data_IF_414329256848
#
_entry.id   IF_414329256848
#
_cell.length_a   1.000
_cell.length_b   1.000
_cell.length_c   1.000
_cell.angle_alpha   90.00
_cell.angle_beta   90.00
_cell.angle_gamma   90.00
#
_symmetry.space_group_name_H-M   'P 1'
#
loop_
_entity.id
_entity.type
_entity.pdbx_description
1 polymer ?
#
# COMPACT_ATOMS: atom_id res chain seq x y z
N UNK A 1 13.23 -25.58 4.46
CA UNK A 1 13.88 -24.55 4.19
C UNK A 1 14.12 -24.14 2.71
N UNK A 2 14.92 -25.37 1.79
CA UNK A 2 14.80 -24.88 0.67
C UNK A 2 13.52 -24.25 -0.68
N UNK A 3 12.37 -24.88 -0.07
CA UNK A 3 11.00 -25.01 -0.77
C UNK A 3 10.56 -23.24 -0.66
N UNK A 4 10.71 -22.33 0.46
CA UNK A 4 10.48 -21.33 0.89
C UNK A 4 11.78 -20.43 0.14
N UNK A 5 13.04 -21.09 0.04
CA UNK A 5 14.09 -20.08 -0.89
C UNK A 5 13.51 -19.95 -2.38
N UNK A 6 12.85 -21.01 -2.66
CA UNK A 6 12.68 -20.98 -3.82
C UNK A 6 11.20 -20.24 -4.15
N UNK A 7 10.39 -19.98 -3.31
CA UNK A 7 9.08 -19.06 -3.29
C UNK A 7 9.28 -18.04 -3.33
N UNK A 8 10.52 -17.62 -2.69
CA UNK A 8 11.01 -16.02 -2.51
C UNK A 8 11.46 -15.31 -3.71
N UNK A 9 12.38 -16.54 -4.67
CA UNK A 9 13.18 -16.03 -5.97
C UNK A 9 12.04 -15.99 -7.34
N UNK A 10 10.64 -16.48 -6.70
CA UNK A 10 9.84 -16.64 -7.90
C UNK A 10 9.94 -17.74 -8.55
N UNK A 11 10.50 -18.88 -8.29
CA UNK A 11 10.37 -20.09 -8.56
C UNK A 11 9.30 -21.07 -8.33
N UNK A 12 8.50 -20.35 -8.35
CA UNK A 12 7.11 -21.51 -7.87
C UNK A 12 6.96 -22.69 -8.44
N UNK A 13 7.17 -22.71 -9.20
CA UNK A 13 6.94 -24.40 -9.68
C UNK A 13 7.95 -25.28 -8.99
N UNK A 14 9.19 -24.86 -8.54
CA UNK A 14 9.98 -25.92 -8.34
C UNK A 14 9.74 -25.61 -6.29
N UNK A 15 9.17 -24.99 -6.00
CA UNK A 15 8.96 -24.36 -4.76
C UNK A 15 7.70 -25.56 -4.52
N UNK A 16 6.80 -25.19 -5.18
CA UNK A 16 5.64 -26.53 -5.36
C UNK A 16 5.82 -27.86 -5.44
N UNK A 17 6.55 -28.15 -6.17
CA UNK A 17 6.96 -29.38 -6.41
C UNK A 17 7.43 -29.89 -5.20
N UNK A 18 8.79 -29.19 -4.51
CA UNK A 18 9.64 -29.35 -3.21
C UNK A 18 8.28 -29.94 -2.31
N UNK A 19 7.70 -29.00 -2.06
CA UNK A 19 6.27 -28.97 -1.09
C UNK A 19 5.08 -30.44 -1.44
N UNK A 20 5.31 -30.35 -2.32
CA UNK A 20 4.46 -32.10 -2.27
C UNK A 20 5.51 -32.86 -1.82
N UNK A 21 6.83 -33.39 -2.19
CA UNK A 21 7.47 -34.05 -2.07
C UNK A 21 7.31 -34.90 -0.05
N UNK A 22 7.74 -32.76 0.16
CA UNK A 22 7.70 -32.84 2.12
C UNK A 22 6.28 -33.51 2.57
N UNK A 23 5.36 -32.79 1.59
CA UNK A 23 3.84 -33.06 2.27
C UNK A 23 3.69 -34.47 2.24
N UNK A 24 4.02 -35.18 0.83
CA UNK A 24 4.11 -36.68 1.05
C UNK A 24 4.90 -37.63 2.15
N UNK A 25 6.38 -37.07 2.13
CA UNK A 25 7.08 -37.66 3.05
C UNK A 25 6.50 -37.73 4.69
N UNK A 26 5.82 -36.40 5.05
CA UNK A 26 5.62 -36.54 6.42
C UNK A 26 3.74 -36.32 6.35
N UNK A 27 3.41 -37.03 6.23
CA UNK A 27 1.72 -37.20 5.71
C UNK A 27 1.36 -37.46 7.70
N UNK A 28 0.57 -36.72 7.83
CA UNK A 28 -0.63 -36.20 9.20
C UNK A 28 0.56 -35.82 9.73
N UNK A 29 1.73 -35.18 9.87
CA UNK A 29 2.50 -34.02 10.75
C UNK A 29 2.30 -32.38 10.46
N UNK A 30 2.62 -31.23 11.51
CA UNK A 30 2.45 -30.15 11.28
C UNK A 30 3.17 -29.23 9.98
N UNK A 31 4.19 -30.19 9.91
CA UNK A 31 4.97 -29.80 8.30
C UNK A 31 4.44 -30.29 7.31
N UNK A 32 3.83 -31.02 7.27
CA UNK A 32 2.90 -31.51 6.14
C UNK A 32 1.68 -30.42 6.11
N UNK A 33 0.97 -30.29 6.94
CA UNK A 33 0.00 -28.81 6.83
C UNK A 33 0.69 -27.47 6.56
N UNK A 34 1.52 -27.38 6.99
CA UNK A 34 2.66 -26.15 6.52
C UNK A 34 2.75 -26.03 5.04
N UNK A 35 3.26 -27.05 4.91
CA UNK A 35 3.80 -27.70 2.99
C UNK A 35 2.57 -27.54 2.68
N UNK A 36 1.39 -27.33 2.72
CA UNK A 36 0.06 -27.63 1.87
C UNK A 36 -0.54 -25.74 2.22
N UNK A 37 -0.02 -24.90 2.82
CA UNK A 37 -0.48 -23.59 2.98
C UNK A 37 0.80 -23.23 2.36
N UNK A 38 1.86 -23.62 2.18
CA UNK A 38 2.76 -22.94 1.24
C UNK A 38 2.49 -23.15 -0.03
N UNK A 39 1.91 -24.48 -0.60
CA UNK A 39 1.71 -24.92 -2.03
C UNK A 39 0.54 -24.08 -2.09
N UNK A 40 -0.42 -23.79 -1.22
CA UNK A 40 -1.63 -22.73 -1.62
C UNK A 40 -0.88 -21.35 -2.21
N UNK A 41 0.04 -21.03 -1.41
CA UNK A 41 0.87 -19.54 -1.81
C UNK A 41 1.66 -19.63 -3.05
N UNK A 42 2.13 -20.90 -3.34
CA UNK A 42 2.60 -20.71 -4.68
C UNK A 42 1.16 -20.49 -5.64
N UNK A 43 0.16 -21.33 -5.39
CA UNK A 43 -0.86 -21.31 -6.97
C UNK A 43 -1.73 -19.70 -6.33
N UNK A 44 -1.45 -19.11 -5.68
CA UNK A 44 -1.86 -17.40 -5.76
C UNK A 44 -0.94 -16.74 -6.21
N UNK A 45 0.24 -17.19 -6.13
CA UNK A 45 1.35 -15.92 -6.75
C UNK A 45 1.63 -16.91 -8.47
N UNK A 46 0.73 -17.69 -8.83
CA UNK A 46 0.52 -18.28 -9.92
C UNK A 46 -0.50 -17.49 -10.63
N UNK A 47 -1.08 -17.06 -10.19
CA UNK A 47 -2.63 -16.85 -10.48
C UNK A 47 -3.76 -17.62 -10.00
N UNK A 48 -3.45 -18.84 -9.44
CA UNK A 48 -4.24 -20.01 -9.77
C UNK A 48 -5.03 -19.89 -8.44
N UNK A 49 -6.24 -18.75 -8.21
CA UNK A 49 -6.66 -18.98 -7.19
C UNK A 49 -7.47 -19.86 -6.93
N UNK A 50 -8.31 -20.52 -7.81
CA UNK A 50 -9.12 -21.88 -7.63
C UNK A 50 -8.68 -22.80 -6.88
N UNK A 51 -7.37 -23.41 -7.52
CA UNK A 51 -6.99 -24.53 -6.54
C UNK A 51 -6.23 -23.68 -5.22
N UNK A 52 -5.90 -22.61 -5.12
CA UNK A 52 -5.41 -21.85 -3.84
C UNK A 52 -6.48 -22.15 -2.87
N UNK A 53 -7.67 -21.52 -3.66
CA UNK A 53 -8.54 -21.11 -2.33
C UNK A 53 -9.54 -23.04 -2.04
N UNK A 54 -9.07 -23.85 -2.87
CA UNK A 54 -9.54 -25.19 -2.36
C UNK A 54 -8.77 -25.85 -1.58
N UNK A 55 -7.50 -25.82 -1.77
CA UNK A 55 -6.48 -26.26 -0.79
C UNK A 55 -7.38 -25.36 0.72
N UNK A 56 -7.24 -23.92 0.83
CA UNK A 56 -7.01 -23.89 1.84
C UNK A 56 -8.15 -23.93 2.61
N UNK A 57 -9.94 -24.09 2.08
CA UNK A 57 -10.84 -24.52 2.58
C UNK A 57 -10.39 -25.87 2.73
N UNK A 58 -9.85 -27.23 2.50
CA UNK A 58 -9.62 -27.94 2.74
C UNK A 58 -8.93 -28.30 4.22
N UNK A 59 -7.80 -27.40 4.05
CA UNK A 59 -7.08 -27.08 5.69
C UNK A 59 -8.30 -26.25 6.29
N UNK A 60 -8.94 -25.86 6.41
CA UNK A 60 -10.05 -25.01 7.34
C UNK A 60 -11.04 -26.11 7.95
N UNK A 61 -10.91 -27.38 6.62
CA UNK A 61 -11.94 -28.01 7.24
C UNK A 61 -11.41 -29.53 7.99
N UNK A 62 -10.12 -29.18 7.97
CA UNK A 62 -9.08 -30.69 8.65
C UNK A 62 -9.67 -30.60 10.52
N UNK A 63 -10.07 -31.20 11.14
CA UNK A 63 -10.46 -31.40 12.54
C UNK A 63 -9.15 -30.80 13.21
N UNK A 64 -7.92 -32.37 12.43
CA UNK A 64 -6.90 -32.31 13.52
C UNK A 64 -5.55 -30.34 12.69
N UNK A 65 -6.08 -29.79 12.40
CA UNK A 65 -5.41 -28.83 12.14
C UNK A 65 -4.52 -27.80 12.54
N UNK A 66 -3.79 -27.92 13.12
CA UNK A 66 -2.62 -27.67 13.90
C UNK A 66 -2.79 -25.37 14.08
N UNK A 67 -3.70 -25.56 16.03
CA UNK A 67 -3.76 -24.04 15.86
C UNK A 67 -2.76 -23.11 15.74
N UNK A 68 -1.89 -23.53 15.83
CA UNK A 68 -0.19 -22.31 15.42
C UNK A 68 -0.28 -22.11 14.30
N UNK A 69 -1.03 -22.67 13.09
CA UNK A 69 -0.73 -22.26 12.05
C UNK A 69 -2.21 -21.33 11.39
N UNK A 70 -3.13 -21.89 12.32
CA UNK A 70 -4.53 -21.01 12.18
C UNK A 70 -4.26 -19.50 11.82
N UNK A 71 -3.50 -18.97 12.34
CA UNK A 71 -3.06 -17.51 11.88
C UNK A 71 -2.63 -17.29 10.88
N UNK A 72 -1.81 -18.24 10.16
CA UNK A 72 -1.06 -18.15 9.19
C UNK A 72 -2.18 -18.75 7.62
N UNK A 73 -3.31 -19.58 8.29
CA UNK A 73 -3.76 -20.24 7.24
C UNK A 73 -4.96 -18.87 6.45
N UNK A 74 -5.41 -18.07 7.87
CA UNK A 74 -6.41 -16.96 7.77
C UNK A 74 -5.59 -15.90 6.97
N UNK A 75 -4.08 -15.74 6.88
CA UNK A 75 -3.09 -14.37 6.50
C UNK A 75 -3.06 -14.93 4.78
N UNK A 76 -2.96 -15.99 4.61
CA UNK A 76 -3.20 -17.34 3.10
C UNK A 76 -4.60 -16.62 2.46
N UNK A 77 -5.76 -16.69 3.69
CA UNK A 77 -6.65 -16.45 2.68
C UNK A 77 -7.18 -15.30 2.35
N UNK A 78 -6.52 -14.09 3.24
CA UNK A 78 -6.57 -12.56 3.22
C UNK A 78 -5.47 -12.30 1.71
N UNK A 79 -4.31 -12.99 1.38
CA UNK A 79 -3.72 -12.30 0.77
C UNK A 79 -4.44 -13.24 -0.88
N UNK A 80 -4.81 -14.44 -1.03
CA UNK A 80 -6.02 -14.83 -1.97
C UNK A 80 -6.83 -13.48 -2.21
N UNK A 81 -7.53 -13.40 -1.11
CA UNK A 81 -8.87 -12.62 -1.32
C UNK A 81 -8.13 -11.05 -1.77
N UNK A 82 -7.14 -10.63 -0.80
CA UNK A 82 -6.96 -9.08 -1.74
C UNK A 82 -6.25 -9.40 -3.16
N UNK A 83 -5.93 -10.16 -3.76
CA UNK A 83 -5.53 -10.64 -5.23
C UNK A 83 -6.65 -11.29 -6.05
N UNK A 84 -7.77 -11.29 -5.49
CA UNK A 84 -9.36 -11.66 -6.30
C UNK A 84 -9.96 -10.25 -6.26
N UNK A 85 -9.61 -9.33 -5.67
CA UNK A 85 -10.20 -7.99 -4.88
C UNK A 85 -11.22 -8.42 -4.51
N UNK A 86 -11.73 -9.34 -3.49
CA UNK A 86 -12.54 -9.83 -2.75
C UNK A 86 -12.29 -8.97 -1.38
N UNK A 87 -12.59 -7.38 -1.21
CA UNK A 87 -11.80 -6.99 -0.01
C UNK A 87 -12.64 -6.96 0.95
N UNK A 88 -13.89 -7.55 0.93
CA UNK A 88 -14.59 -7.48 2.06
C UNK A 88 -14.25 -9.15 2.81
N UNK A 89 -14.06 -10.03 2.30
CA UNK A 89 -13.53 -11.26 3.02
C UNK A 89 -12.11 -11.07 3.60
N UNK A 90 -11.04 -10.55 2.66
CA UNK A 90 -9.67 -9.73 2.72
C UNK A 90 -9.95 -9.28 4.41
N UNK A 91 -10.65 -7.96 4.42
CA UNK A 91 -10.32 -7.73 6.17
C UNK A 91 -11.21 -8.18 6.88
N UNK A 92 -12.32 -9.19 6.78
CA UNK A 92 -13.32 -10.42 7.82
C UNK A 92 -11.45 -11.36 8.26
N UNK A 93 -10.68 -11.78 7.47
CA UNK A 93 -9.58 -12.71 7.19
C UNK A 93 -8.62 -12.13 8.18
N UNK A 94 -8.35 -10.52 7.70
CA UNK A 94 -7.27 -10.19 8.51
C UNK A 94 -7.43 -9.57 10.01
N UNK A 95 -8.72 -9.36 10.28
CA UNK A 95 -8.98 -9.02 11.62
C UNK A 95 -9.59 -10.08 12.31
N UNK A 96 -9.45 -11.50 11.67
CA UNK A 96 -9.77 -12.58 12.17
C UNK A 96 -8.17 -12.69 13.06
N UNK A 97 -7.16 -12.88 11.95
CA UNK A 97 -5.60 -13.23 12.36
C UNK A 97 -4.98 -11.76 13.24
N UNK A 98 -5.43 -10.91 13.20
CA UNK A 98 -5.29 -10.01 14.13
C UNK A 98 -5.56 -10.26 15.60
N UNK A 99 -6.58 -10.84 15.64
CA UNK A 99 -7.49 -11.37 16.81
C UNK A 99 -5.92 -12.34 17.63
N UNK A 100 -6.09 -13.04 16.56
CA UNK A 100 -4.95 -14.30 17.37
C UNK A 100 -3.28 -13.67 17.17
N UNK A 101 -2.47 -12.49 17.25
CA UNK A 101 -1.57 -12.06 17.44
C UNK A 101 -1.38 -11.50 18.78
N UNK A 102 -1.11 -12.26 19.56
CA UNK A 102 -0.55 -10.99 21.20
C UNK A 102 0.31 -9.64 21.34
N UNK A 103 1.33 -9.21 20.37
CA UNK A 103 1.89 -8.45 20.47
C UNK A 103 1.38 -7.64 18.84
N UNK A 104 1.00 -6.36 19.85
CA UNK A 104 1.06 -5.35 19.24
C UNK A 104 1.89 -4.57 18.04
N UNK A 105 3.06 -4.14 18.20
CA UNK A 105 3.66 -4.12 17.22
C UNK A 105 3.64 -5.03 16.00
N UNK A 106 3.38 -6.60 16.45
CA UNK A 106 3.23 -7.20 14.86
C UNK A 106 2.11 -7.16 14.54
N UNK A 107 1.37 -6.44 14.94
CA UNK A 107 -0.31 -6.11 14.28
C UNK A 107 -0.56 -4.88 13.22
N UNK A 108 1.15 -4.35 13.50
CA UNK A 108 0.74 -2.75 12.85
C UNK A 108 0.53 -3.14 11.01
N UNK A 109 1.50 -3.76 10.83
CA UNK A 109 1.57 -3.88 8.96
C UNK A 109 -0.14 -4.67 8.83
N UNK A 110 -0.30 -5.70 9.29
CA UNK A 110 -1.95 -5.60 8.96
C UNK A 110 -3.33 -5.11 9.38
N UNK A 111 -3.08 -3.78 10.28
CA UNK A 111 -3.72 -2.74 10.57
C UNK A 111 -3.30 -1.81 9.26
N UNK A 112 -1.71 -1.95 8.96
CA UNK A 112 -1.91 -0.82 7.92
C UNK A 112 -2.74 -1.36 6.70
N UNK A 113 -2.46 -2.70 5.99
CA UNK A 113 -3.20 -3.19 5.20
C UNK A 113 -5.02 -2.79 4.83
N UNK A 114 -5.55 -3.18 6.47
CA UNK A 114 -6.57 -3.01 6.30
C UNK A 114 -7.10 -1.44 6.26
N UNK A 115 -6.44 -0.52 7.01
CA UNK A 115 -6.87 0.61 6.41
C UNK A 115 -6.18 1.44 5.07
N UNK A 116 -5.44 0.36 4.28
CA UNK A 116 -5.22 0.99 2.90
C UNK A 116 -6.60 0.67 2.45
N UNK A 117 -7.08 -0.76 2.37
CA UNK A 117 -8.38 -1.25 2.40
C UNK A 117 -9.49 -0.21 1.96
N UNK A 118 -10.04 0.31 3.32
CA UNK A 118 -10.69 1.22 4.08
C UNK A 118 -10.63 1.93 3.22
N UNK A 119 -9.41 3.10 2.69
CA UNK A 119 -9.05 4.38 2.31
C UNK A 119 -9.73 3.63 0.95
N UNK A 120 -8.89 2.83 -0.24
CA UNK A 120 -9.78 2.75 -1.36
C UNK A 120 -10.77 2.33 -1.78
N UNK A 121 -11.88 1.96 -0.85
CA UNK A 121 -13.24 1.91 -0.65
C UNK A 121 -13.79 2.94 -0.11
N UNK A 122 -12.68 4.19 -0.05
CA UNK A 122 -13.73 5.52 -0.07
C UNK A 122 -14.05 5.49 1.74
N UNK A 123 -14.21 4.70 2.32
CA UNK A 123 -14.35 4.61 4.24
C UNK A 123 -13.48 5.34 4.41
N UNK A 124 -13.29 6.61 4.96
CA UNK A 124 -12.41 7.69 5.67
C UNK A 124 -12.29 7.16 6.86
N UNK A 125 -13.43 6.85 7.30
CA UNK A 125 -13.85 7.00 9.20
C UNK A 125 -13.00 5.10 9.61
N UNK A 126 -13.12 4.50 8.95
CA UNK A 126 -12.31 3.21 9.26
C UNK A 126 -10.90 3.13 8.32
N UNK A 127 -10.59 3.52 7.55
CA UNK A 127 -9.76 3.96 7.64
C UNK A 127 -8.52 4.56 8.40
N UNK A 128 -9.37 5.84 9.07
CA UNK A 128 -8.31 6.80 9.98
C UNK A 128 -8.58 5.47 11.38
N UNK A 129 -9.55 5.38 11.73
CA UNK A 129 -9.41 4.76 12.65
C UNK A 129 -7.92 3.31 12.55
N UNK A 130 -7.91 2.73 11.51
CA UNK A 130 -6.73 1.48 11.13
C UNK A 130 -5.33 1.98 11.49
N UNK A 131 -5.41 3.48 10.92
CA UNK A 131 -3.84 4.24 10.39
C UNK A 131 -3.51 4.74 12.26
N UNK A 132 -4.76 4.97 12.98
CA UNK A 132 -4.65 5.41 14.43
C UNK A 132 -3.73 4.22 15.25
N UNK A 133 -4.70 3.01 14.99
CA UNK A 133 -3.86 1.45 15.55
C UNK A 133 -2.44 1.54 15.10
N UNK A 134 -2.35 1.47 13.52
CA UNK A 134 -0.51 1.21 13.25
C UNK A 134 0.33 2.47 14.32
N UNK A 135 -0.29 3.56 14.55
CA UNK A 135 0.43 4.77 15.36
C UNK A 135 0.60 4.19 16.63
N UNK A 136 -0.39 3.45 17.31
CA UNK A 136 -0.48 3.20 18.94
C UNK A 136 -0.01 1.67 18.90
N UNK A 137 0.52 0.94 17.65
CA UNK A 137 1.16 -0.18 17.97
C UNK A 137 2.74 0.34 17.81
N UNK A 138 3.35 1.63 17.69
CA UNK A 138 4.53 1.89 17.40
C UNK A 138 5.29 1.25 16.67
N UNK A 139 5.42 0.71 15.36
CA UNK A 139 5.86 -0.01 14.65
C UNK A 139 7.70 0.59 13.93
N UNK A 140 8.00 0.30 13.60
CA UNK A 140 9.45 0.94 12.76
C UNK A 140 9.02 2.36 12.10
N UNK A 141 10.03 3.34 12.45
CA UNK A 141 10.15 4.74 11.59
C UNK A 141 9.15 4.93 10.35
N UNK A 142 9.81 3.86 9.32
CA UNK A 142 9.22 4.00 8.12
C UNK A 142 7.48 3.75 8.30
N UNK A 143 7.12 2.52 8.93
CA UNK A 143 5.79 2.69 9.16
C UNK A 143 5.11 3.68 9.91
N UNK A 144 5.43 4.08 10.74
CA UNK A 144 4.78 5.22 11.76
C UNK A 144 4.53 6.68 10.68
N UNK A 145 6.28 7.05 9.66
CA UNK A 145 5.85 7.47 8.69
C UNK A 145 4.79 7.52 7.55
N UNK A 146 5.17 6.01 6.88
CA UNK A 146 4.15 6.14 6.07
C UNK A 146 2.46 6.29 6.79
N UNK A 147 1.80 5.41 7.71
CA UNK A 147 0.72 5.64 8.43
C UNK A 147 0.22 7.04 8.62
N UNK A 148 1.85 7.73 9.13
CA UNK A 148 0.90 10.16 9.38
C UNK A 148 0.66 10.11 7.69
N UNK A 149 1.22 10.08 6.80
CA UNK A 149 1.11 10.52 5.76
C UNK A 149 -0.50 9.77 5.40
N UNK A 150 -0.54 8.41 5.09
CA UNK A 150 -1.82 8.06 4.93
C UNK A 150 -3.10 8.51 5.70
N UNK A 151 -2.79 8.39 6.62
CA UNK A 151 -4.04 8.66 7.70
C UNK A 151 -4.01 10.76 7.28
N UNK A 152 -3.34 11.22 6.79
CA UNK A 152 -3.32 12.64 6.33
C UNK A 152 -4.60 12.49 5.52
N UNK A 153 -4.52 11.77 4.46
CA UNK A 153 -5.76 11.77 3.20
C UNK A 153 -6.83 11.25 3.60
N UNK A 154 -6.88 10.69 4.86
CA UNK A 154 -7.90 10.26 5.05
C UNK A 154 -9.10 10.72 5.47
N UNK A 155 -8.19 12.09 6.08
CA UNK A 155 -8.91 13.48 7.22
C UNK A 155 -9.90 14.23 6.13
N UNK A 156 -10.72 14.69 6.99
CA UNK A 156 -12.16 15.60 6.06
C UNK A 156 -12.67 16.60 6.61
N UNK A 157 -12.46 16.53 8.55
CA UNK A 157 -12.73 17.40 9.06
C UNK A 157 -12.10 18.60 9.97
N UNK A 158 -12.04 20.25 9.66
CA UNK A 158 -11.41 20.97 9.47
C UNK A 158 -10.25 20.84 10.76
N UNK A 159 -10.73 20.19 12.22
CA UNK A 159 -10.35 20.02 13.22
C UNK A 159 -9.13 19.39 12.73
N UNK A 160 -9.42 18.14 12.31
CA UNK A 160 -8.20 16.52 12.09
C UNK A 160 -7.33 17.89 10.91
N UNK A 161 -7.56 17.98 10.31
CA UNK A 161 -6.84 18.75 8.98
C UNK A 161 -5.54 19.90 9.75
N UNK A 162 -6.61 20.61 10.29
CA UNK A 162 -5.09 21.54 11.32
C UNK A 162 -4.18 20.84 12.01
N UNK A 163 -5.18 19.60 13.03
CA UNK A 163 -4.17 19.12 14.22
C UNK A 163 -2.80 18.28 12.96
N UNK A 164 -3.36 17.76 12.11
CA UNK A 164 -2.22 16.82 11.18
C UNK A 164 -1.37 18.06 10.56
N UNK A 165 -1.76 19.03 10.22
CA UNK A 165 -0.72 20.68 9.30
C UNK A 165 -0.20 20.29 10.24
N UNK A 166 -0.40 20.81 11.68
CA UNK A 166 1.07 21.34 12.70
C UNK A 166 1.79 20.00 13.01
N UNK A 167 1.51 18.73 12.75
CA UNK A 167 2.03 17.51 13.25
C UNK A 167 3.04 17.43 12.10
N UNK A 168 2.78 17.37 10.85
CA UNK A 168 3.47 17.75 9.57
C UNK A 168 4.26 19.00 9.52
N UNK A 169 3.98 20.17 10.11
CA UNK A 169 5.35 21.15 9.79
C UNK A 169 6.29 20.97 11.26
N UNK A 170 5.50 20.09 12.28
CA UNK A 170 6.95 19.90 13.21
C UNK A 170 8.00 18.81 12.74
N UNK A 171 7.59 17.46 11.88
CA UNK A 171 8.36 16.89 11.01
C UNK A 171 9.09 17.55 10.12
N UNK A 172 9.03 18.94 9.87
CA UNK A 172 9.31 19.12 8.43
C UNK A 172 11.26 19.45 9.24
N UNK A 173 10.68 20.07 10.38
CA UNK A 173 12.00 20.61 11.30
C UNK A 173 13.00 19.47 12.12
N UNK A 174 12.49 18.23 11.88
CA UNK A 174 12.92 17.24 12.67
C UNK A 174 14.27 16.10 11.62
N UNK A 175 15.57 17.07 12.11
CA UNK A 175 16.36 15.98 11.31
C UNK A 175 16.25 14.37 10.39
N UNK A 176 15.56 13.75 11.25
CA UNK A 176 15.54 12.55 11.05
C UNK A 176 14.34 12.40 9.86
N UNK A 177 13.90 12.99 9.26
CA UNK A 177 12.88 13.47 8.49
C UNK A 177 13.12 14.03 7.19
N UNK A 178 14.66 14.89 6.84
CA UNK A 178 15.79 15.34 6.15
C UNK A 178 15.14 14.73 4.37
N UNK A 179 15.46 13.09 4.53
CA UNK A 179 14.90 12.19 3.52
C UNK A 179 13.40 12.02 3.32
N UNK A 180 12.84 12.57 3.36
CA UNK A 180 11.26 12.50 3.50
C UNK A 180 10.43 13.92 3.51
N UNK A 181 11.38 14.77 3.12
CA UNK A 181 10.67 16.09 2.83
C UNK A 181 9.67 16.57 2.01
N UNK A 182 10.38 15.32 1.04
CA UNK A 182 9.45 15.07 -0.44
C UNK A 182 7.90 15.63 -0.03
N UNK A 183 8.08 13.96 0.39
CA UNK A 183 6.29 13.45 0.62
C UNK A 183 5.99 14.14 2.11
N UNK A 184 6.72 15.01 2.90
CA UNK A 184 5.97 15.43 4.25
C UNK A 184 5.22 16.98 3.05
N UNK A 185 5.87 17.80 1.93
CA UNK A 185 5.55 18.34 1.15
C UNK A 185 4.32 18.38 0.46
N UNK A 186 4.14 17.08 -0.38
CA UNK A 186 3.27 16.71 -1.28
C UNK A 186 1.82 16.51 -0.46
N UNK A 187 2.56 15.64 0.78
CA UNK A 187 1.09 15.38 1.89
C UNK A 187 0.60 16.88 2.11
N UNK A 188 1.16 18.09 2.02
CA UNK A 188 0.26 19.03 3.12
C UNK A 188 0.04 20.09 1.30
N UNK A 189 0.53 19.62 0.26
CA UNK A 189 -0.40 20.24 -0.93
C UNK A 189 -1.55 19.63 -0.88
N UNK A 190 -1.79 17.96 -0.53
CA UNK A 190 -3.44 17.38 -1.14
C UNK A 190 -4.19 17.79 0.18
N UNK A 191 -3.77 17.86 1.34
CA UNK A 191 -4.31 18.84 2.71
C UNK A 191 -4.87 20.45 2.09
N UNK A 192 -3.93 20.82 1.14
CA UNK A 192 -4.77 22.36 1.00
C UNK A 192 -5.37 22.01 -0.36
N UNK A 193 -5.15 21.00 -1.35
CA UNK A 193 -6.70 20.95 -2.31
C UNK A 193 -7.92 20.22 -1.41
N UNK A 194 -7.75 19.77 -0.56
CA UNK A 194 -8.82 19.25 0.16
C UNK A 194 -9.68 20.64 0.79
N UNK A 195 -9.00 21.51 1.32
CA UNK A 195 -9.77 22.88 1.54
C UNK A 195 -9.65 23.77 0.60
N UNK A 196 -9.57 23.65 -0.19
CA UNK A 196 -9.82 24.43 -1.69
C UNK A 196 -9.01 25.62 -2.17
N UNK A 197 -7.39 25.16 -0.83
CA UNK A 197 -6.21 26.50 -1.10
C UNK A 197 -5.38 26.13 -2.06
N UNK A 198 -5.37 26.53 -3.11
CA UNK A 198 -5.14 25.75 -4.51
C UNK A 198 -3.79 26.27 -4.57
N UNK A 199 -3.32 28.14 -3.90
CA UNK A 199 -2.29 28.77 -3.70
C UNK A 199 -1.09 28.09 -2.94
N UNK A 200 -1.66 28.00 -1.78
CA UNK A 200 -0.90 27.01 -0.96
C UNK A 200 -0.37 25.69 -1.31
N UNK A 201 -1.49 24.98 -1.45
CA UNK A 201 -1.22 24.11 -2.24
C UNK A 201 0.07 23.56 -3.44
N UNK A 202 0.36 25.02 -4.61
CA UNK A 202 1.23 25.40 -5.80
C UNK A 202 2.34 25.09 -4.99
N UNK A 203 2.75 25.86 -3.74
CA UNK A 203 3.48 26.43 -3.05
C UNK A 203 3.82 24.45 -2.82
N UNK A 204 3.15 23.71 -1.69
CA UNK A 204 3.55 22.79 -1.17
C UNK A 204 4.22 21.83 -2.47
N UNK A 205 3.91 21.89 -3.86
CA UNK A 205 4.01 20.88 -4.55
C UNK A 205 5.03 21.10 -4.97
N UNK A 206 5.44 22.65 -4.84
CA UNK A 206 6.60 23.03 -5.53
C UNK A 206 7.64 22.69 -4.57
N UNK A 207 7.58 22.79 -3.37
CA UNK A 207 8.35 22.57 -2.99
C UNK A 207 8.89 20.66 -2.58
N UNK A 208 7.76 20.09 -2.46
CA UNK A 208 8.12 18.76 -2.72
C UNK A 208 9.16 18.38 -4.21
N UNK A 209 8.61 18.97 -5.48
CA UNK A 209 9.67 18.99 -6.38
C UNK A 209 11.27 18.87 -6.15
N UNK A 210 11.31 20.44 -5.35
CA UNK A 210 12.63 20.82 -5.28
C UNK A 210 13.11 19.75 -4.38
N UNK A 211 12.62 19.13 -2.76
CA UNK A 211 13.53 18.10 -2.13
C UNK A 211 13.10 16.84 -2.70
N UNK A 212 12.61 16.29 -4.06
CA UNK A 212 12.64 15.66 -4.30
C UNK A 212 13.92 15.14 -5.50
N UNK A 213 15.14 14.66 -4.68
CA UNK A 213 16.25 14.75 -5.35
C UNK A 213 16.95 13.17 -6.17
N UNK A 214 16.16 12.37 -5.04
CA UNK A 214 16.06 10.85 -5.37
C UNK A 214 15.13 10.03 -5.72
N UNK A 215 14.11 10.38 -5.34
CA UNK A 215 12.58 10.19 -5.62
C UNK A 215 11.97 10.53 -6.95
N UNK A 216 12.53 10.10 -8.17
CA UNK A 216 12.06 10.12 -9.14
C UNK A 216 9.95 9.87 -9.49
N UNK A 217 10.17 8.94 -8.34
CA UNK A 217 8.08 9.06 -8.47
C UNK A 217 7.72 10.01 -7.55
N UNK A 218 8.41 10.38 -6.68
CA UNK A 218 7.49 11.23 -5.68
C UNK A 218 7.38 13.18 -6.16
N UNK A 219 8.43 13.06 -7.15
CA UNK A 219 8.77 14.09 -8.14
C UNK A 219 7.87 14.07 -9.32
N UNK A 220 7.66 13.06 -9.79
CA UNK A 220 6.87 13.06 -11.27
C UNK A 220 5.24 13.30 -10.32
N UNK A 221 4.87 12.57 -9.39
CA UNK A 221 3.45 13.07 -9.11
C UNK A 221 3.63 14.45 -8.45
N UNK A 222 4.49 15.28 -7.88
CA UNK A 222 4.28 16.40 -7.35
C UNK A 222 4.26 17.28 -8.69
N UNK A 223 4.92 16.95 -9.74
CA UNK A 223 4.89 17.57 -11.25
C UNK A 223 3.11 17.27 -11.57
N UNK A 224 2.64 16.13 -11.32
CA UNK A 224 1.49 16.07 -12.08
C UNK A 224 0.42 16.45 -11.10
N UNK A 225 0.61 16.80 -10.00
CA UNK A 225 -0.43 17.74 -9.61
C UNK A 225 -0.43 19.15 -9.60
N UNK A 226 0.54 20.00 -10.12
CA UNK A 226 1.07 21.16 -10.27
C UNK A 226 0.31 20.87 -12.06
N UNK A 227 0.82 20.22 -12.59
CA UNK A 227 -0.03 20.30 -14.32
C UNK A 227 -1.63 20.15 -14.18
N UNK A 228 -1.88 19.32 -13.25
CA UNK A 228 -3.63 19.22 -12.94
C UNK A 228 -4.15 20.26 -12.63
N UNK A 229 -3.62 21.25 -11.78
CA UNK A 229 -4.38 22.59 -11.28
C UNK A 229 -3.82 23.34 -12.28
N UNK A 230 -3.05 23.33 -12.91
CA UNK A 230 -2.89 24.58 -14.11
C UNK A 230 -4.43 24.39 -15.23
N UNK A 231 -4.48 22.94 -15.42
CA UNK A 231 -4.97 22.78 -16.40
C UNK A 231 -6.68 23.12 -15.98
N UNK A 232 -6.45 22.90 -14.86
CA UNK A 232 -8.06 23.26 -14.59
C UNK A 232 -8.49 24.72 -14.57
N UNK A 233 -7.63 25.46 -14.53
CA UNK A 233 -7.28 26.59 -14.72
C UNK A 233 -6.85 27.26 -16.07
N UNK A 234 -7.45 26.35 -16.92
CA UNK A 234 -7.07 26.36 -18.52
C UNK A 234 -5.89 27.58 -18.87
N UNK A 235 -4.64 27.49 -17.93
CA UNK A 235 -2.97 28.04 -18.18
C UNK A 235 -2.50 27.12 -18.61
N UNK A 236 -3.25 26.06 -19.88
CA UNK A 236 -2.29 25.30 -20.79
C UNK A 236 -0.82 24.85 -21.15
N UNK A 237 -0.32 26.52 -21.34
CA UNK A 237 1.15 26.30 -21.52
C UNK A 237 1.80 26.13 -20.42
N UNK A 238 1.39 26.79 -19.03
CA UNK A 238 2.15 26.53 -17.52
C UNK A 238 2.46 24.78 -17.17
N UNK A 239 0.28 24.20 -17.57
CA UNK A 239 -0.18 22.96 -17.53
C UNK A 239 1.09 22.00 -18.09
N UNK A 240 1.27 22.74 -19.39
CA UNK A 240 2.13 21.54 -20.23
C UNK A 240 3.99 21.50 -19.51
N UNK A 241 4.33 22.35 -19.39
CA UNK A 241 5.78 22.47 -18.79
C UNK A 241 5.65 21.22 -17.63
N UNK A 242 4.51 20.99 -16.47
CA UNK A 242 4.63 19.97 -15.33
C UNK A 242 4.18 18.75 -16.21
N UNK A 243 2.93 18.64 -17.32
CA UNK A 243 3.32 17.26 -17.92
C UNK A 243 4.69 16.51 -18.19
N UNK A 244 5.19 17.74 -18.59
CA UNK A 244 6.48 17.31 -19.58
C UNK A 244 7.25 16.88 -18.23
N UNK A 245 7.31 17.37 -17.22
CA UNK A 245 8.71 17.41 -16.42
C UNK A 245 7.60 16.23 -15.55
N UNK A 246 6.55 15.79 -15.31
CA UNK A 246 6.01 14.51 -15.02
C UNK A 246 6.32 13.39 -15.13
N UNK A 247 5.85 13.34 -16.80
CA UNK A 247 6.22 12.60 -17.77
C UNK A 247 7.88 12.06 -17.78
N UNK A 248 8.94 13.00 -17.58
CA UNK A 248 10.22 12.88 -17.48
C UNK A 248 10.68 11.70 -16.48
N UNK A 249 10.08 12.10 -15.44
CA UNK A 249 10.04 11.51 -14.12
C UNK A 249 9.89 10.35 -14.01
N UNK A 250 8.36 10.12 -14.61
CA UNK A 250 7.84 9.09 -14.23
C UNK A 250 8.02 7.35 -14.89
N UNK A 251 8.21 6.33 -13.62
CA UNK A 251 8.67 5.17 -14.59
C UNK A 251 7.32 4.58 -15.39
N UNK A 252 7.41 3.80 -16.41
CA UNK A 252 6.35 3.68 -17.12
C UNK A 252 5.52 2.09 -16.60
N UNK A 253 5.90 1.93 -15.74
CA UNK A 253 5.00 0.78 -15.06
C UNK A 253 4.32 1.64 -14.11
N UNK A 254 5.02 2.80 -13.55
CA UNK A 254 2.96 3.27 -13.18
C UNK A 254 1.74 3.73 -13.39
N UNK A 255 1.17 3.28 -12.41
CA UNK A 255 -0.04 3.39 -12.94
C UNK A 255 -0.71 4.59 -13.59
N UNK A 256 0.06 5.74 -13.43
CA UNK A 256 -0.60 7.03 -14.08
C UNK A 256 0.16 7.36 -15.45
N UNK A 257 1.23 6.36 -15.76
CA UNK A 257 2.27 6.69 -16.88
C UNK A 257 1.13 7.40 -18.43
N UNK A 258 0.42 6.14 -18.43
CA UNK A 258 0.05 6.57 -19.82
C UNK A 258 -1.17 7.50 -19.89
N UNK A 259 -1.72 8.04 -18.53
CA UNK A 259 -2.51 8.82 -18.84
C UNK A 259 -2.18 10.42 -18.80
N UNK A 260 -0.51 10.55 -18.24
CA UNK A 260 0.24 11.13 -17.67
C UNK A 260 0.59 11.88 -19.70
N UNK A 261 0.78 10.70 -20.37
CA UNK A 261 1.78 10.58 -21.70
C UNK A 261 0.36 11.17 -22.55
N UNK A 262 -0.81 10.75 -22.37
CA UNK A 262 -1.94 11.24 -23.35
C UNK A 262 -2.16 12.82 -23.09
N UNK A 263 -2.45 12.62 -21.41
CA UNK A 263 -2.54 14.56 -21.54
C UNK A 263 -1.82 15.49 -21.74
N UNK A 264 -0.13 15.29 -22.03
CA UNK A 264 1.24 15.72 -22.56
C UNK A 264 0.72 15.84 -24.18
N UNK A 265 0.40 15.01 -24.27
CA UNK A 265 0.25 14.69 -26.26
C UNK A 265 -0.85 15.58 -26.36
N UNK A 266 -2.26 15.92 -25.76
CA UNK A 266 -3.11 16.40 -26.14
C UNK A 266 -2.81 18.16 -25.56
N UNK A 267 -1.58 18.38 -24.63
CA UNK A 267 -1.84 19.35 -24.40
C UNK A 267 -0.26 20.30 -25.20
N UNK A 268 0.34 19.25 -26.06
CA UNK A 268 1.18 19.78 -27.27
C UNK A 268 0.21 20.31 -28.46
N UNK A 269 -0.42 19.58 -28.55
CA UNK A 269 -1.62 20.16 -29.63
C UNK A 269 -2.25 21.66 -29.44
N UNK A 270 -2.46 21.79 -27.85
CA UNK A 270 -3.36 23.30 -27.87
C UNK A 270 -2.35 24.30 -27.21
N UNK A 271 -1.27 24.10 -27.21
CA UNK A 271 0.03 25.25 -27.43
C UNK A 271 1.06 25.44 -28.29
#
# INVERSE_FOLDING_TARGET
MVAKAYYFKGEYIEAKKTLDFIKNKYKKTEIAFESELWIAKCYIALEDYNFAESILDELRAKKRFPDKLNKELLLTFADLYIKQEVFSDALDELKSACNLIKRKSKKARYYYIIAQIYQDAGNSKQSKKYFELVLDANPEYDMVFNAKMNLARTLRTKKDLNQMKEKLLKMIKDEKNKDYLDQIYYTLGEMNIIEKDTTTAVENYSLSTKHSVENDIQKSLSFLQLGQIYYKKSEYPTSKIFYDSAYTFMPEIHQFYENTKETKEILEKLV
#
